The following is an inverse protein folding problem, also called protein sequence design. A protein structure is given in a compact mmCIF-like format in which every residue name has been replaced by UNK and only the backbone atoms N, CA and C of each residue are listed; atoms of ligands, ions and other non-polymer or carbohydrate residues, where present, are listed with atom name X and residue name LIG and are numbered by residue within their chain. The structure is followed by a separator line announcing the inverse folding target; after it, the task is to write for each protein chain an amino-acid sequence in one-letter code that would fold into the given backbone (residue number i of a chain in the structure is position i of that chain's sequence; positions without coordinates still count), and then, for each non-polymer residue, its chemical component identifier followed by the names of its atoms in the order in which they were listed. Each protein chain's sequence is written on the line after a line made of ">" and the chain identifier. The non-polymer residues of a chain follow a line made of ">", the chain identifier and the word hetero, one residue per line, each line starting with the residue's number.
data_IF_012602346985
#
_entry.id   IF_012602346985
#
_cell.length_a   1.000
_cell.length_b   1.000
_cell.length_c   1.000
_cell.angle_alpha   90.00
_cell.angle_beta   90.00
_cell.angle_gamma   90.00
#
_symmetry.space_group_name_H-M   'P 1'
#
loop_
_entity.id
_entity.type
_entity.pdbx_description
1 polymer ?
#
# COMPACT_ATOMS: atom_id res chain seq x y z
N UNK A 1 -7.87 -15.77 -20.86
CA UNK A 1 -6.41 -15.33 -21.05
C UNK A 1 -5.57 -14.55 -20.16
N UNK A 2 -5.66 -14.35 -19.18
CA UNK A 2 -5.14 -13.24 -18.79
C UNK A 2 -3.38 -13.43 -18.97
N UNK A 3 -2.78 -12.26 -19.15
CA UNK A 3 -1.12 -11.94 -19.47
C UNK A 3 -0.41 -12.37 -18.24
N UNK A 4 -0.70 -12.47 -17.44
CA UNK A 4 0.19 -12.52 -16.31
C UNK A 4 -0.65 -12.71 -15.22
N UNK A 5 0.05 -13.73 -13.99
CA UNK A 5 -0.56 -13.61 -12.79
C UNK A 5 -0.49 -12.74 -11.66
N UNK A 6 0.30 -12.29 -11.72
CA UNK A 6 0.84 -11.16 -10.51
C UNK A 6 1.39 -9.92 -10.81
N UNK A 7 1.31 -9.09 -10.44
CA UNK A 7 1.84 -7.71 -10.30
C UNK A 7 2.07 -7.01 -9.19
N UNK A 8 3.02 -5.97 -9.05
CA UNK A 8 3.47 -5.50 -7.94
C UNK A 8 3.18 -3.46 -8.24
N UNK A 9 2.57 -2.72 -7.21
CA UNK A 9 3.02 -1.24 -7.32
C UNK A 9 3.79 -1.03 -6.23
N UNK A 10 4.42 0.25 -6.75
CA UNK A 10 5.56 0.79 -5.83
C UNK A 10 6.44 -0.47 -5.29
N UNK A 11 7.20 -0.07 -6.86
CA UNK A 11 8.78 -1.49 -6.78
C UNK A 11 9.89 -0.97 -6.05
N UNK A 12 9.95 0.66 -5.38
CA UNK A 12 11.14 1.08 -4.13
C UNK A 12 10.57 0.40 -3.02
N UNK A 13 9.47 0.17 -3.03
CA UNK A 13 8.60 -0.68 -1.60
C UNK A 13 9.39 -2.07 -1.32
N UNK A 14 9.11 -2.41 -2.62
CA UNK A 14 9.37 -4.04 -2.57
C UNK A 14 10.98 -4.26 -1.86
N UNK A 15 12.29 -3.46 -2.30
CA UNK A 15 13.16 -3.52 -1.92
C UNK A 15 13.72 -3.19 -0.77
N UNK A 16 12.74 -2.07 -0.40
CA UNK A 16 12.72 -1.46 1.10
C UNK A 16 12.38 -2.53 1.71
N UNK A 17 11.22 -3.49 2.12
CA UNK A 17 10.84 -4.22 2.89
C UNK A 17 11.54 -5.24 2.85
N UNK A 18 11.62 -5.73 1.52
CA UNK A 18 12.36 -7.30 1.63
C UNK A 18 13.86 -7.15 1.83
N UNK A 19 14.66 -6.31 2.02
CA UNK A 19 16.31 -5.80 2.62
C UNK A 19 15.24 -5.85 4.04
N UNK A 20 14.61 -5.45 4.54
CA UNK A 20 14.18 -5.85 6.06
C UNK A 20 13.75 -6.57 6.36
N UNK A 21 13.30 -7.57 5.53
CA UNK A 21 12.65 -8.60 5.94
C UNK A 21 14.04 -9.71 6.06
N UNK A 22 14.69 -9.88 5.19
CA UNK A 22 16.08 -10.37 5.34
C UNK A 22 17.17 -10.39 6.28
N UNK A 23 16.58 -8.94 7.00
CA UNK A 23 17.80 -8.32 8.18
C UNK A 23 18.76 -7.67 7.67
N UNK A 24 18.46 -6.97 6.10
CA UNK A 24 19.38 -6.41 5.41
C UNK A 24 18.96 -4.54 5.69
N UNK A 25 19.70 -3.72 6.38
CA UNK A 25 19.17 -2.44 6.26
C UNK A 25 19.99 -1.39 5.40
N UNK A 26 19.14 -1.25 4.57
CA UNK A 26 19.41 -0.46 3.17
C UNK A 26 19.60 1.49 3.50
N UNK A 27 19.19 1.19 4.44
CA UNK A 27 20.17 2.97 4.60
C UNK A 27 20.71 2.79 6.26
N UNK A 28 21.72 3.45 6.51
CA UNK A 28 22.19 3.53 7.30
C UNK A 28 22.59 4.85 7.86
N UNK A 29 22.14 5.46 8.76
CA UNK A 29 22.21 7.23 9.30
C UNK A 29 23.73 6.74 10.47
N UNK A 30 24.44 7.70 10.03
CA UNK A 30 25.57 7.74 11.05
C UNK A 30 25.86 9.22 11.04
N UNK A 31 26.04 10.26 12.24
CA UNK A 31 26.04 11.31 13.02
C UNK A 31 25.55 12.45 11.35
N UNK A 32 24.60 12.10 10.79
CA UNK A 32 23.56 12.75 10.14
C UNK A 32 24.22 12.31 8.78
N UNK A 33 24.87 11.55 8.70
CA UNK A 33 24.99 10.98 7.21
C UNK A 33 24.50 9.77 6.65
N UNK A 34 23.90 9.75 5.92
CA UNK A 34 22.76 8.29 4.93
C UNK A 34 23.81 7.68 4.47
N UNK A 35 23.92 6.36 4.54
CA UNK A 35 24.62 5.55 3.86
C UNK A 35 23.82 4.77 2.75
N UNK A 36 23.89 4.30 1.73
CA UNK A 36 23.16 3.24 0.95
C UNK A 36 23.56 1.57 1.65
N UNK A 37 23.53 0.80 1.57
CA UNK A 37 23.93 -0.41 1.86
C UNK A 37 22.83 -1.54 1.59
N UNK A 38 23.69 -2.03 0.01
CA UNK A 38 23.03 -3.10 -0.81
C UNK A 38 23.53 -4.07 -0.92
N UNK A 39 24.06 -5.14 -0.01
CA UNK A 39 23.99 -6.50 0.71
C UNK A 39 24.19 -7.26 -0.93
N UNK A 40 24.83 -7.98 -1.23
CA UNK A 40 25.06 -8.40 -2.74
C UNK A 40 23.90 -9.88 -3.03
N UNK A 41 24.56 -10.43 -1.72
CA UNK A 41 23.31 -12.15 -1.86
C UNK A 41 21.65 -11.34 -1.82
N UNK A 42 21.17 -10.27 -0.59
CA UNK A 42 19.68 -9.69 -0.59
C UNK A 42 19.70 -9.50 -1.67
N UNK A 43 20.34 -8.63 -2.21
CA UNK A 43 20.00 -7.86 -3.60
C UNK A 43 19.87 -8.82 -4.97
N UNK A 44 20.37 -9.81 -4.66
CA UNK A 44 20.19 -10.83 -6.03
C UNK A 44 18.90 -11.77 -5.48
N UNK A 45 18.74 -11.93 -4.27
CA UNK A 45 17.16 -12.68 -3.75
C UNK A 45 16.63 -11.83 -4.47
N UNK A 46 16.25 -10.42 -4.14
CA UNK A 46 15.55 -9.84 -4.55
C UNK A 46 14.96 -9.74 -5.92
N UNK A 47 16.75 -9.72 -6.92
CA UNK A 47 16.30 -9.51 -8.40
C UNK A 47 15.53 -10.48 -8.68
N UNK A 48 15.94 -12.25 -8.42
CA UNK A 48 15.90 -12.65 -9.29
C UNK A 48 14.34 -13.09 -8.61
N UNK A 49 13.73 -13.08 -7.45
CA UNK A 49 12.16 -13.13 -7.13
C UNK A 49 11.22 -12.35 -7.80
N UNK A 50 11.80 -11.19 -8.30
CA UNK A 50 11.14 -10.35 -9.23
C UNK A 50 11.23 -10.50 -10.96
N UNK A 51 12.67 -10.21 -10.87
CA UNK A 51 12.95 -9.86 -12.79
C UNK A 51 12.70 -11.28 -13.46
N UNK A 52 12.83 -12.55 -12.22
CA UNK A 52 12.85 -13.73 -13.54
C UNK A 52 11.55 -14.18 -13.83
N UNK A 53 10.28 -13.71 -12.84
CA UNK A 53 9.44 -14.07 -13.24
C UNK A 53 8.88 -13.18 -14.03
N UNK A 54 9.01 -12.12 -14.12
CA UNK A 54 8.49 -10.82 -14.86
C UNK A 54 9.55 -10.98 -16.62
N UNK A 55 10.64 -11.90 -17.20
CA UNK A 55 11.19 -11.94 -17.93
C UNK A 55 10.31 -13.60 -18.49
N UNK A 56 9.69 -14.30 -18.08
CA UNK A 56 8.94 -15.66 -17.89
C UNK A 56 7.71 -15.20 -18.09
N UNK A 57 6.93 -13.73 -17.96
CA UNK A 57 5.67 -13.16 -17.89
C UNK A 57 4.68 -13.91 -17.20
N UNK A 58 5.22 -14.27 -15.78
CA UNK A 58 4.39 -14.58 -14.69
C UNK A 58 3.63 -13.40 -14.18
N UNK A 59 4.63 -12.55 -14.36
CA UNK A 59 4.34 -11.11 -13.65
C UNK A 59 4.28 -9.77 -14.66
N UNK A 60 3.38 -9.08 -14.19
CA UNK A 60 3.09 -8.33 -15.45
C UNK A 60 2.40 -6.69 -14.87
N UNK A 61 2.94 -5.45 -15.93
CA UNK A 61 2.22 -4.25 -14.92
C UNK A 61 2.26 -3.81 -16.49
N UNK A 62 0.84 -3.54 -16.91
CA UNK A 62 0.93 -2.93 -18.16
C UNK A 62 0.24 -1.40 -17.90
N UNK A 63 -1.14 -1.64 -16.73
CA UNK A 63 -1.27 0.11 -16.92
C UNK A 63 -0.78 0.93 -15.82
N UNK A 64 -1.18 1.78 -15.33
CA UNK A 64 -0.50 2.56 -14.17
C UNK A 64 -1.02 2.04 -12.83
N UNK A 65 -1.74 1.47 -12.56
CA UNK A 65 -2.04 0.90 -11.34
C UNK A 65 -2.06 -0.65 -11.68
N UNK A 66 -1.63 -1.72 -10.59
CA UNK A 66 -2.19 -3.12 -10.92
C UNK A 66 -3.81 -3.08 -11.06
N UNK A 67 -4.03 -2.17 -10.13
CA UNK A 67 -5.89 -1.87 -10.05
C UNK A 67 -6.72 -2.15 -11.42
N UNK A 68 -6.11 -1.59 -12.18
CA UNK A 68 -6.44 -1.13 -13.68
C UNK A 68 -5.82 -2.20 -14.23
N UNK A 69 -4.83 -2.98 -14.65
CA UNK A 69 -4.76 -4.53 -15.04
C UNK A 69 -5.81 -5.62 -14.60
N UNK A 70 -6.12 -5.43 -13.30
CA UNK A 70 -7.21 -6.63 -12.47
C UNK A 70 -8.47 -6.08 -13.45
N UNK A 71 -9.03 -4.62 -13.46
CA UNK A 71 -9.87 -4.54 -14.15
C UNK A 71 -10.17 -4.86 -15.57
N UNK A 72 -9.33 -4.99 -15.86
CA UNK A 72 -9.17 -5.33 -17.48
C UNK A 72 -8.62 -6.88 -17.89
N UNK A 73 -8.81 -7.54 -16.54
CA UNK A 73 -8.48 -9.31 -16.79
C UNK A 73 -6.70 -9.32 -17.03
N UNK A 74 -5.91 -8.44 -17.29
CA UNK A 74 -4.48 -9.06 -17.35
C UNK A 74 -3.96 -9.48 -16.28
N UNK A 75 -4.25 -9.60 -15.06
CA UNK A 75 -3.39 -10.31 -14.54
C UNK A 75 -4.75 -10.28 -12.96
N UNK A 76 -4.48 -11.53 -12.15
CA UNK A 76 -5.18 -12.13 -11.32
C UNK A 76 -4.79 -11.79 -9.80
N UNK A 77 -3.60 -11.37 -9.52
CA UNK A 77 -3.45 -10.59 -8.08
C UNK A 77 -2.08 -9.64 -8.39
N UNK A 78 -2.17 -9.16 -6.95
CA UNK A 78 -1.17 -7.92 -6.97
C UNK A 78 -0.86 -7.78 -5.51
N UNK A 79 0.03 -7.06 -4.97
CA UNK A 79 0.50 -6.17 -3.76
C UNK A 79 0.53 -4.83 -4.00
N UNK A 80 -0.01 -4.14 -3.60
CA UNK A 80 -0.26 -2.61 -3.24
C UNK A 80 -0.66 -2.44 -2.03
N UNK A 81 -1.05 -1.19 -1.78
CA UNK A 81 -0.98 -0.28 -0.94
C UNK A 81 -2.63 -0.51 -0.30
N UNK A 82 -2.60 -0.58 0.97
CA UNK A 82 -3.91 -0.64 1.69
C UNK A 82 -5.38 0.40 1.06
N UNK A 83 -4.79 1.38 0.83
CA UNK A 83 -5.61 2.26 -0.13
C UNK A 83 -5.95 1.86 -1.19
N UNK A 84 -5.32 1.00 -2.28
CA UNK A 84 -5.57 0.56 -3.38
C UNK A 84 -7.03 -0.29 -3.56
N UNK A 85 -7.26 -0.97 -2.05
CA UNK A 85 -8.27 -1.92 -2.09
C UNK A 85 -9.42 -1.11 -2.39
N UNK A 86 -9.60 -0.13 -2.38
CA UNK A 86 -10.49 1.05 -2.60
C UNK A 86 -10.70 0.96 -4.32
N UNK A 87 -9.91 0.38 -4.91
CA UNK A 87 -9.69 0.70 -6.39
C UNK A 87 -9.74 -0.72 -6.62
N UNK A 88 -9.65 -1.49 -6.53
CA UNK A 88 -9.82 -3.31 -6.77
C UNK A 88 -11.67 -3.21 -7.44
N UNK A 89 -11.25 -3.58 -8.39
CA UNK A 89 -12.95 -3.79 -9.29
C UNK A 89 -13.62 -5.02 -8.73
N UNK A 90 -14.91 -4.67 -8.67
CA UNK A 90 -15.44 -5.74 -8.59
C UNK A 90 -16.17 -6.62 -10.05
N UNK A 91 -15.72 -6.40 -10.99
CA UNK A 91 -15.87 -6.48 -12.21
C UNK A 91 -14.75 -6.80 -13.45
N UNK A 92 -14.29 -7.53 -13.67
CA UNK A 92 -13.43 -7.38 -15.02
C UNK A 92 -14.25 -7.07 -16.42
N UNK A 93 -13.50 -5.39 -17.19
CA UNK A 93 -14.36 -5.21 -18.26
C UNK A 93 -12.98 -5.27 -19.38
N UNK A 94 -13.73 -6.04 -20.21
CA UNK A 94 -13.25 -6.24 -21.49
C UNK A 94 -14.30 -5.43 -22.72
N UNK A 95 -13.34 -5.54 -23.59
CA UNK A 95 -14.22 -4.97 -24.95
C UNK A 95 -15.80 -5.53 -25.68
N UNK A 96 -15.40 -6.69 -25.42
CA UNK A 96 -16.56 -7.84 -25.82
C UNK A 96 -17.01 -8.84 -24.64
N UNK A 97 -16.74 -8.64 -23.33
CA UNK A 97 -16.97 -9.18 -21.95
C UNK A 97 -17.04 -8.55 -20.91
N UNK A 98 -17.55 -8.60 -19.83
CA UNK A 98 -17.79 -8.16 -18.86
C UNK A 98 -18.03 -8.97 -18.01
N UNK A 99 -17.69 -9.93 -16.76
CA UNK A 99 -17.74 -10.80 -15.47
C UNK A 99 -17.69 -10.17 -13.94
N UNK A 100 -18.29 -10.38 -12.82
CA UNK A 100 -18.06 -10.11 -11.80
C UNK A 100 -16.72 -11.34 -11.32
N UNK A 101 -16.10 -10.41 -10.27
CA UNK A 101 -14.97 -11.25 -9.90
C UNK A 101 -15.41 -11.03 -7.87
N UNK A 102 -15.00 -11.58 -7.47
CA UNK A 102 -14.94 -11.82 -5.83
C UNK A 102 -13.40 -11.83 -5.55
N UNK A 103 -12.95 -11.08 -4.68
CA UNK A 103 -11.26 -11.09 -4.36
C UNK A 103 -11.26 -11.21 -3.02
N UNK A 104 -10.28 -11.46 -2.22
CA UNK A 104 -9.90 -11.22 -0.96
C UNK A 104 -8.32 -11.26 -0.82
N UNK A 105 -8.71 -9.88 0.68
CA UNK A 105 -7.03 -9.19 0.79
C UNK A 105 -6.59 -10.13 1.75
N UNK A 106 -5.34 -10.27 1.66
CA UNK A 106 -4.34 -11.41 2.50
C UNK A 106 -3.05 -10.50 3.04
N UNK A 107 -2.36 -10.79 3.83
CA UNK A 107 -1.11 -10.04 4.23
C UNK A 107 -0.27 -10.74 2.56
N UNK A 108 1.16 -9.03 2.98
CA UNK A 108 1.74 -9.26 1.38
C UNK A 108 2.37 -10.19 2.00
N UNK A 109 3.34 -11.29 0.75
CA UNK A 109 3.85 -12.09 1.29
C UNK A 109 5.32 -11.86 1.46
N UNK A 110 5.76 -12.63 3.04
CA UNK A 110 7.46 -12.40 3.24
C UNK A 110 8.13 -13.43 3.07
N UNK A 111 9.43 -13.44 2.41
CA UNK A 111 10.36 -14.22 1.82
C UNK A 111 10.98 -15.04 3.13
N UNK A 112 11.10 -16.43 2.53
CA UNK A 112 11.14 -17.51 3.34
C UNK A 112 12.12 -17.36 4.09
N UNK A 113 12.10 -17.52 5.55
CA UNK A 113 12.99 -17.60 6.76
C UNK A 113 12.79 -15.59 7.24
N UNK A 114 12.29 -15.04 6.35
CA UNK A 114 12.36 -13.60 6.75
C UNK A 114 11.32 -13.52 8.26
N UNK A 115 11.80 -12.04 8.51
CA UNK A 115 10.89 -11.12 9.46
C UNK A 115 9.71 -10.74 9.03
N UNK A 116 8.74 -10.54 9.41
CA UNK A 116 7.27 -9.46 9.35
C UNK A 116 7.15 -8.43 9.08
N UNK A 117 7.84 -7.31 8.39
CA UNK A 117 8.36 -5.89 7.84
C UNK A 117 7.34 -5.50 7.20
N UNK A 118 6.97 -4.64 7.09
CA UNK A 118 5.74 -3.99 6.18
C UNK A 118 6.34 -2.46 6.05
N UNK A 119 6.14 -1.78 5.12
CA UNK A 119 6.36 0.07 4.96
C UNK A 119 4.90 0.73 5.60
N UNK A 120 5.30 1.13 6.84
CA UNK A 120 4.53 2.79 6.67
C UNK A 120 4.43 3.63 5.93
N UNK A 121 3.62 4.15 4.91
CA UNK A 121 3.22 4.81 4.06
C UNK A 121 2.21 5.98 3.96
N UNK A 122 2.18 7.28 4.52
CA UNK A 122 1.21 8.13 4.14
C UNK A 122 1.08 9.32 3.96
N UNK A 123 0.12 10.05 3.84
CA UNK A 123 0.69 11.27 3.56
C UNK A 123 0.49 12.70 4.96
N UNK A 124 0.89 13.12 5.09
CA UNK A 124 1.26 14.08 5.70
C UNK A 124 0.61 15.63 5.67
N UNK A 125 -0.42 16.95 6.75
CA UNK A 125 -0.82 17.45 6.81
C UNK A 125 0.33 18.96 6.96
N UNK A 126 0.33 19.13 6.73
CA UNK A 126 1.09 20.50 7.16
C UNK A 126 0.52 22.14 6.89
N UNK A 127 0.52 23.12 7.72
CA UNK A 127 0.11 24.17 8.39
C UNK A 127 1.13 25.23 7.29
N UNK A 128 0.59 25.86 5.93
CA UNK A 128 1.17 26.81 5.59
C UNK A 128 1.18 28.21 6.47
N UNK A 129 2.35 28.68 6.40
CA UNK A 129 2.70 29.96 6.86
C UNK A 129 1.65 31.10 6.36
N UNK A 130 1.02 31.56 7.23
CA UNK A 130 -0.26 32.91 7.03
C UNK A 130 -0.33 34.18 7.78
N UNK A 131 -1.10 34.72 7.98
CA UNK A 131 -1.72 35.38 9.11
C UNK A 131 -2.61 34.16 9.88
N UNK A 132 -2.48 35.07 11.07
CA UNK A 132 -2.55 34.36 12.77
C UNK A 132 -3.88 33.49 12.62
N UNK A 133 -5.13 34.19 11.64
CA UNK A 133 -6.45 33.79 11.85
C UNK A 133 -6.18 32.50 10.90
N UNK A 134 -6.18 32.46 10.19
CA UNK A 134 -5.79 31.45 8.60
C UNK A 134 -4.78 29.81 9.17
N UNK A 135 -3.52 30.18 9.90
CA UNK A 135 -2.85 29.60 10.80
C UNK A 135 -4.06 28.87 11.79
N UNK A 136 -4.37 29.80 12.79
CA UNK A 136 -5.41 29.15 13.88
C UNK A 136 -6.49 28.66 13.50
N UNK A 137 -7.11 28.52 12.26
CA UNK A 137 -8.47 27.67 11.79
C UNK A 137 -7.73 26.71 11.03
N UNK A 138 -6.57 26.32 9.93
CA UNK A 138 -6.20 25.30 10.04
C UNK A 138 -5.65 24.32 11.38
N UNK A 139 -5.27 25.06 12.41
CA UNK A 139 -4.65 24.27 13.53
C UNK A 139 -6.00 23.16 14.07
N UNK A 140 -7.19 24.16 14.06
CA UNK A 140 -7.96 23.75 14.88
C UNK A 140 -9.06 22.70 13.63
N UNK A 141 -8.86 22.91 12.40
CA UNK A 141 -8.86 21.82 11.68
C UNK A 141 -8.33 20.26 11.78
N UNK A 142 -7.42 20.51 12.05
CA UNK A 142 -6.23 19.09 11.88
C UNK A 142 -6.53 18.44 12.95
N UNK A 143 -6.92 19.40 14.95
CA UNK A 143 -7.73 18.78 15.90
C UNK A 143 -8.51 18.15 15.80
N UNK A 144 -9.62 18.79 14.93
CA UNK A 144 -10.91 17.88 14.56
C UNK A 144 -11.08 16.57 13.89
N UNK A 145 -9.82 16.57 12.73
CA UNK A 145 -10.03 15.93 11.83
C UNK A 145 -8.98 14.76 12.23
N UNK A 146 -8.56 14.95 13.61
CA UNK A 146 -7.54 14.01 14.10
C UNK A 146 -8.19 12.99 15.41
N UNK A 147 -9.34 13.97 15.29
CA UNK A 147 -10.45 12.89 16.76
C UNK A 147 -10.59 12.07 16.26
N UNK A 148 -10.54 10.79 16.91
CA UNK A 148 -10.58 9.32 16.87
C UNK A 148 -11.94 8.96 15.68
N UNK A 149 -13.36 9.54 16.32
CA UNK A 149 -14.53 9.16 15.09
C UNK A 149 -14.38 9.95 13.86
N UNK A 150 -13.60 10.82 13.41
CA UNK A 150 -13.20 11.90 12.39
C UNK A 150 -12.43 10.88 11.53
N UNK A 151 -11.27 10.90 12.10
CA UNK A 151 -10.31 10.07 11.38
C UNK A 151 -10.82 8.65 11.23
N UNK A 152 -11.21 7.75 12.13
CA UNK A 152 -12.01 6.40 11.96
C UNK A 152 -12.75 6.15 10.56
N UNK A 153 -13.94 7.24 10.50
CA UNK A 153 -14.59 7.44 9.11
C UNK A 153 -13.70 7.94 8.10
N UNK A 154 -13.08 8.89 8.32
CA UNK A 154 -11.72 8.94 6.89
C UNK A 154 -11.20 7.65 6.53
N UNK A 155 -10.85 6.87 7.44
CA UNK A 155 -9.98 5.77 7.15
C UNK A 155 -11.12 4.88 6.52
N UNK A 156 -11.93 4.40 6.91
CA UNK A 156 -12.78 3.66 6.27
C UNK A 156 -13.33 3.99 5.26
N UNK A 157 -13.20 5.04 4.61
CA UNK A 157 -13.80 5.58 3.43
C UNK A 157 -12.74 5.30 2.20
N UNK A 158 -11.30 6.23 3.23
CA UNK A 158 -10.09 6.03 1.83
C UNK A 158 -9.17 4.76 2.15
N UNK A 159 -9.53 4.25 3.04
CA UNK A 159 -8.48 3.05 3.50
C UNK A 159 -7.03 3.19 3.91
N UNK A 160 -7.01 4.24 4.34
CA UNK A 160 -6.23 5.16 5.21
C UNK A 160 -5.93 4.21 6.75
N UNK A 161 -5.11 3.76 7.36
CA UNK A 161 -5.02 3.73 8.88
C UNK A 161 -5.27 5.01 9.51
N UNK A 162 -6.45 5.14 10.69
CA UNK A 162 -6.50 6.39 11.54
C UNK A 162 -4.98 6.17 12.57
N UNK A 163 -4.81 7.39 12.31
CA UNK A 163 -3.65 8.08 13.47
C UNK A 163 -3.82 7.45 15.14
N UNK A 164 -4.59 7.75 15.41
CA UNK A 164 -4.83 7.39 16.73
C UNK A 164 -4.85 5.94 17.09
N UNK A 165 -4.72 5.11 18.20
CA UNK A 165 -4.56 3.58 18.43
C UNK A 165 -5.95 3.58 18.81
N UNK A 166 -7.08 4.09 19.53
CA UNK A 166 -7.98 3.98 19.73
C UNK A 166 -8.87 3.60 18.55
N UNK A 167 -8.53 4.77 17.84
CA UNK A 167 -9.16 4.60 16.36
C UNK A 167 -8.78 3.00 15.56
N UNK A 168 -7.91 2.16 16.06
CA UNK A 168 -7.67 1.41 15.39
C UNK A 168 -8.00 -0.30 15.68
N UNK A 169 -9.21 -0.19 16.37
CA UNK A 169 -10.17 -1.40 16.91
C UNK A 169 -11.06 -1.67 15.44
N UNK A 170 -10.82 -3.42 15.51
CA UNK A 170 -11.46 -3.54 14.69
C UNK A 170 -12.77 -3.62 14.59
N UNK A 171 -13.12 -3.82 15.76
CA UNK A 171 -14.51 -3.73 16.42
C UNK A 171 -15.04 -1.98 16.16
N UNK A 172 -14.93 -1.34 16.55
CA UNK A 172 -15.13 0.27 15.78
C UNK A 172 -14.94 0.54 14.65
N UNK A 173 -14.20 -0.40 13.83
CA UNK A 173 -14.13 -0.53 12.06
C UNK A 173 -15.28 -0.57 11.47
N UNK A 174 -15.41 -2.00 12.27
CA UNK A 174 -16.57 -2.97 12.00
C UNK A 174 -18.31 -2.25 12.13
N UNK A 175 -18.07 -1.59 12.87
CA UNK A 175 -18.91 -0.65 13.33
C UNK A 175 -19.50 0.66 12.82
N UNK A 176 -18.75 1.11 11.97
CA UNK A 176 -18.77 2.22 10.96
C UNK A 176 -18.83 1.76 9.54
N UNK A 177 -18.52 0.40 9.04
CA UNK A 177 -18.69 0.20 7.88
C UNK A 177 -19.75 -0.83 7.90
N UNK A 178 -20.68 -1.31 8.76
CA UNK A 178 -21.91 -1.53 8.95
C UNK A 178 -22.77 -1.13 9.13
N UNK A 179 -22.54 0.18 9.16
CA UNK A 179 -23.36 1.49 9.64
C UNK A 179 -24.09 2.14 8.62
N UNK A 180 -22.86 1.56 7.16
CA UNK A 180 -23.21 2.76 6.01
C UNK A 180 -23.50 1.03 4.55
N UNK A 181 -24.01 0.30 5.24
CA UNK A 181 -24.60 -0.84 4.46
C UNK A 181 -26.75 -0.49 4.71
#
# INVERSE_FOLDING_TARGET
>A
DGKAFYGRDALANYFVIGMQQMGAELFQVDNGQVTVNLPKEQARRLWDNYYVPMVKGYFGAYGSFRSDDVKTGEILAYTGSTSSAMYFPDRVEKEDDSYAIDYIVTMAPVFEGGENYAVQQGAGMVVSKSDKKHEYAAVEFLKWFAQAENNLQFGCVSGYMPVLKEANSTEKMDQVISSRQ
#
